data_IF_392784524147
#
_entry.id   IF_392784524147
#
_cell.length_a   1.000
_cell.length_b   1.000
_cell.length_c   1.000
_cell.angle_alpha   90.00
_cell.angle_beta   90.00
_cell.angle_gamma   90.00
#
_symmetry.space_group_name_H-M   'P 1'
#
loop_
_entity.id
_entity.type
_entity.pdbx_description
1 polymer ?
#
# COMPACT_ATOMS: atom_id res chain seq x y z
N UNK A 1 -14.37 -1.15 -5.29
CA UNK A 1 -14.72 0.22 -5.62
C UNK A 1 -16.60 -0.11 -5.57
N UNK A 2 -17.04 0.52 -4.21
CA UNK A 2 -18.24 0.38 -3.80
C UNK A 2 -19.43 0.89 -5.27
N UNK A 3 -19.11 1.90 -5.87
CA UNK A 3 -19.71 2.66 -6.89
C UNK A 3 -18.37 3.15 -8.13
N UNK A 4 -19.08 2.26 -9.45
CA UNK A 4 -18.12 3.04 -10.54
C UNK A 4 -17.82 4.32 -10.73
N UNK A 5 -19.42 5.37 -10.44
CA UNK A 5 -19.16 6.15 -10.91
C UNK A 5 -18.03 7.32 -10.23
N UNK A 6 -17.43 6.75 -8.98
CA UNK A 6 -16.33 7.24 -8.42
C UNK A 6 -15.21 7.44 -9.34
N UNK A 7 -14.86 6.52 -10.00
CA UNK A 7 -13.73 6.83 -10.95
C UNK A 7 -13.81 7.57 -12.15
N UNK A 8 -15.25 7.97 -12.50
CA UNK A 8 -15.37 9.07 -13.33
C UNK A 8 -15.21 10.49 -12.67
N UNK A 9 -15.66 10.76 -11.56
CA UNK A 9 -14.93 12.12 -11.15
C UNK A 9 -13.63 11.98 -10.68
N UNK A 10 -12.81 10.94 -10.78
CA UNK A 10 -11.09 10.75 -10.62
C UNK A 10 -10.51 10.73 -11.96
N UNK A 11 -11.25 10.45 -13.15
CA UNK A 11 -10.91 10.38 -14.60
C UNK A 11 -11.15 12.08 -14.69
N UNK A 12 -12.10 12.83 -14.50
CA UNK A 12 -12.12 14.23 -14.94
C UNK A 12 -11.29 15.00 -13.82
N UNK A 13 -10.87 14.75 -12.44
CA UNK A 13 -9.75 15.29 -12.10
C UNK A 13 -8.37 15.75 -12.58
N UNK A 14 -8.05 14.07 -12.94
CA UNK A 14 -6.98 13.58 -14.18
C UNK A 14 -7.08 14.17 -15.06
N UNK A 15 -8.19 14.40 -15.65
CA UNK A 15 -7.93 15.26 -17.21
C UNK A 15 -8.07 16.75 -17.10
N UNK A 16 -9.15 17.21 -16.41
CA UNK A 16 -9.75 18.64 -16.59
C UNK A 16 -9.01 19.50 -15.03
N UNK A 17 -8.65 18.79 -14.16
CA UNK A 17 -8.66 19.03 -12.68
C UNK A 17 -9.66 19.32 -11.83
N UNK A 18 -10.42 19.58 -12.28
CA UNK A 18 -11.85 19.31 -11.47
C UNK A 18 -13.24 18.34 -12.30
N UNK A 19 -13.93 18.01 -11.43
CA UNK A 19 -14.87 17.32 -11.98
C UNK A 19 -15.84 18.87 -12.44
N UNK A 20 -16.99 17.96 -13.64
CA UNK A 20 -17.90 19.30 -14.41
C UNK A 20 -18.51 18.66 -13.00
N UNK A 21 -19.96 19.95 -12.85
CA UNK A 21 -21.02 20.23 -11.87
C UNK A 21 -20.51 19.58 -10.58
N UNK A 22 -19.06 19.84 -9.79
CA UNK A 22 -18.98 19.66 -8.54
C UNK A 22 -19.31 20.53 -7.85
N UNK A 23 -19.31 21.98 -8.38
CA UNK A 23 -19.72 23.14 -7.57
C UNK A 23 -20.83 23.56 -8.17
N UNK A 24 -21.32 23.93 -7.27
CA UNK A 24 -23.08 24.94 -7.99
C UNK A 24 -22.00 26.69 -8.34
N UNK A 25 -23.14 27.03 -8.57
CA UNK A 25 -22.65 28.74 -9.37
C UNK A 25 -22.47 29.90 -7.95
N UNK A 26 -23.22 29.66 -6.71
CA UNK A 26 -23.14 29.63 -5.52
C UNK A 26 -21.85 29.70 -4.70
N UNK A 27 -21.75 28.32 -4.65
CA UNK A 27 -20.40 27.89 -4.43
C UNK A 27 -18.89 28.87 -5.11
N UNK A 28 -19.27 28.53 -6.26
CA UNK A 28 -17.76 28.93 -7.05
C UNK A 28 -17.81 30.70 -6.83
N UNK A 29 -18.88 31.09 -7.05
CA UNK A 29 -18.47 32.65 -6.22
C UNK A 29 -17.73 33.04 -5.11
N UNK A 30 -18.50 32.68 -4.17
CA UNK A 30 -17.95 32.12 -2.46
C UNK A 30 -16.53 31.78 -2.83
N UNK A 31 -15.82 30.85 -3.82
CA UNK A 31 -14.62 30.73 -3.54
C UNK A 31 -14.16 31.81 -4.46
N UNK A 32 -14.21 32.46 -5.92
CA UNK A 32 -13.42 33.57 -6.19
C UNK A 32 -13.87 34.62 -5.56
N UNK A 33 -14.36 34.86 -4.15
CA UNK A 33 -14.55 35.93 -3.46
C UNK A 33 -13.15 36.00 -2.61
N UNK A 34 -12.79 34.49 -2.15
CA UNK A 34 -12.22 34.19 -0.84
C UNK A 34 -10.47 33.99 -1.93
N UNK A 35 -10.40 33.80 -2.89
CA UNK A 35 -8.90 33.69 -3.65
C UNK A 35 -8.75 34.75 -4.33
N UNK A 36 -9.65 35.58 -4.43
CA UNK A 36 -9.69 37.05 -5.40
C UNK A 36 -8.39 38.14 -5.09
N UNK A 37 -7.74 37.68 -3.61
CA UNK A 37 -6.60 38.88 -3.40
C UNK A 37 -5.59 37.82 -3.86
N UNK A 38 -5.49 36.76 -3.54
CA UNK A 38 -4.61 36.06 -4.48
C UNK A 38 -4.25 35.82 -5.55
N UNK A 39 -5.44 36.00 -6.11
CA UNK A 39 -4.95 35.77 -8.15
C UNK A 39 -4.78 37.00 -8.62
N UNK A 40 -5.15 38.43 -7.85
CA UNK A 40 -4.94 39.73 -8.16
C UNK A 40 -3.27 39.34 -7.77
N UNK A 41 -2.44 39.23 -6.74
CA UNK A 41 -1.19 39.15 -5.84
C UNK A 41 -0.65 38.52 -7.34
N UNK A 42 -1.04 37.24 -7.80
CA UNK A 42 -0.33 36.27 -8.89
C UNK A 42 -0.47 36.58 -10.41
N UNK A 43 -1.14 38.24 -10.59
CA UNK A 43 -1.20 38.38 -11.78
C UNK A 43 -2.39 38.37 -12.54
N UNK A 44 -3.16 37.42 -11.96
CA UNK A 44 -4.16 36.58 -13.03
C UNK A 44 -6.14 37.84 -12.79
N UNK A 45 -6.22 38.86 -13.42
CA UNK A 45 -6.68 40.40 -13.37
C UNK A 45 -7.64 40.48 -14.86
N UNK A 46 -7.78 39.30 -15.27
CA UNK A 46 -9.53 39.68 -16.46
C UNK A 46 -10.48 39.05 -16.40
N UNK A 47 -10.81 38.47 -15.44
CA UNK A 47 -12.63 38.65 -15.09
C UNK A 47 -12.76 37.64 -14.23
N UNK A 48 -13.99 37.34 -13.80
CA UNK A 48 -14.44 36.30 -12.62
C UNK A 48 -14.03 34.52 -13.30
N UNK A 49 -13.84 34.92 -14.41
CA UNK A 49 -13.45 33.27 -15.15
C UNK A 49 -12.09 33.35 -15.25
N UNK A 50 -11.19 33.80 -15.14
CA UNK A 50 -9.95 34.03 -14.92
C UNK A 50 -9.14 33.80 -13.56
N UNK A 51 -10.21 34.32 -12.29
CA UNK A 51 -9.79 34.41 -11.09
C UNK A 51 -10.07 32.35 -11.02
N UNK A 52 -11.55 31.99 -11.31
CA UNK A 52 -11.75 30.10 -11.36
C UNK A 52 -10.74 29.68 -12.19
N UNK A 53 -10.11 30.20 -13.44
CA UNK A 53 -8.88 29.15 -13.52
C UNK A 53 -7.68 28.96 -13.05
N UNK A 54 -7.25 30.28 -12.45
CA UNK A 54 -6.36 30.21 -11.09
C UNK A 54 -6.92 29.79 -10.23
N UNK A 55 -7.97 29.20 -9.67
CA UNK A 55 -8.65 28.37 -8.40
C UNK A 55 -8.33 26.82 -9.10
N UNK A 56 -8.38 26.66 -10.48
CA UNK A 56 -7.75 25.30 -10.78
C UNK A 56 -6.59 24.93 -11.27
N UNK A 57 -5.87 25.79 -11.31
CA UNK A 57 -4.70 25.90 -11.31
C UNK A 57 -3.69 25.12 -10.11
N UNK A 58 -4.43 26.08 -8.78
CA UNK A 58 -3.75 26.00 -7.37
C UNK A 58 -4.35 24.51 -7.11
N UNK A 59 -5.10 24.19 -7.52
CA UNK A 59 -5.82 22.80 -7.59
C UNK A 59 -5.13 21.66 -8.04
N UNK A 60 -4.50 21.76 -9.54
CA UNK A 60 -4.13 21.23 -10.34
C UNK A 60 -2.64 20.90 -9.62
N UNK A 61 -2.13 22.07 -9.00
CA UNK A 61 -0.53 22.01 -8.51
C UNK A 61 -0.76 21.33 -6.93
N UNK A 62 -1.46 20.97 -6.20
CA UNK A 62 -1.48 20.77 -4.98
C UNK A 62 -1.54 19.53 -4.73
N UNK A 63 -2.64 19.21 -6.02
CA UNK A 63 -3.27 17.48 -5.32
C UNK A 63 -2.77 16.59 -6.34
N UNK A 64 -2.48 15.50 -5.79
CA UNK A 64 -1.69 14.38 -6.01
C UNK A 64 -2.54 13.16 -5.56
N UNK A 65 -2.76 12.85 -6.68
CA UNK A 65 -3.73 11.52 -6.11
C UNK A 65 -3.36 9.86 -6.60
N UNK A 66 -3.46 9.32 -5.85
CA UNK A 66 -2.74 8.21 -5.74
C UNK A 66 -3.45 6.76 -5.53
N UNK A 67 -3.52 5.77 -6.71
CA UNK A 67 -4.45 4.91 -6.59
C UNK A 67 -3.80 3.36 -6.60
N UNK A 68 -4.33 2.56 -5.25
CA UNK A 68 -3.87 1.17 -5.34
C UNK A 68 -4.75 0.16 -5.97
N UNK A 69 -4.19 -0.13 -7.00
CA UNK A 69 -5.59 -1.17 -7.67
C UNK A 69 -4.36 -2.55 -8.01
N UNK A 70 -5.12 -3.08 -7.95
CA UNK A 70 -4.62 -5.26 -8.06
C UNK A 70 -4.91 -4.83 -9.80
N UNK A 71 -3.72 -5.68 -10.16
CA UNK A 71 -3.61 -6.27 -11.43
C UNK A 71 -4.29 -7.69 -11.63
N UNK A 72 -4.63 -8.18 -10.70
CA UNK A 72 -5.38 -9.58 -10.29
C UNK A 72 -6.50 -9.45 -11.53
N UNK A 73 -6.83 -10.30 -12.32
CA UNK A 73 -7.99 -10.10 -13.62
C UNK A 73 -8.27 -9.13 -14.65
N UNK A 74 -9.17 -9.20 -14.72
CA UNK A 74 -9.94 -8.73 -16.22
C UNK A 74 -10.25 -6.68 -15.78
N UNK A 75 -10.15 -6.50 -14.24
CA UNK A 75 -11.34 -5.18 -13.59
C UNK A 75 -9.92 -3.82 -13.88
N UNK A 76 -8.49 -4.03 -13.96
CA UNK A 76 -7.42 -3.06 -14.12
C UNK A 76 -7.73 -2.68 -15.32
N UNK A 77 -7.56 -4.03 -16.22
CA UNK A 77 -7.52 -3.20 -17.69
C UNK A 77 -8.65 -2.68 -18.26
N UNK A 78 -10.34 -3.45 -17.51
CA UNK A 78 -11.41 -2.70 -18.16
C UNK A 78 -11.20 -1.42 -17.31
N UNK A 79 -10.94 -1.02 -16.15
CA UNK A 79 -11.08 0.30 -15.57
C UNK A 79 -9.66 1.35 -16.57
N UNK A 80 -8.97 1.03 -17.06
CA UNK A 80 -8.06 1.82 -17.90
C UNK A 80 -8.52 2.29 -19.01
N UNK A 81 -9.61 0.97 -19.44
CA UNK A 81 -10.39 1.28 -21.06
C UNK A 81 -11.32 2.44 -20.89
N UNK A 82 -12.07 1.98 -19.87
CA UNK A 82 -13.27 3.31 -19.53
C UNK A 82 -12.54 4.73 -19.16
N UNK A 83 -11.78 4.94 -18.41
CA UNK A 83 -10.98 5.95 -17.86
C UNK A 83 -9.42 6.04 -18.25
N UNK A 84 -9.53 6.71 -19.47
CA UNK A 84 -8.20 6.77 -19.96
C UNK A 84 -7.32 7.59 -19.58
N UNK A 85 -7.60 8.73 -18.20
CA UNK A 85 -6.67 9.43 -17.59
C UNK A 85 -6.16 8.34 -16.63
N UNK A 86 -6.33 7.55 -16.21
CA UNK A 86 -5.64 6.83 -15.21
C UNK A 86 -4.44 6.20 -15.70
N UNK A 87 -4.07 6.34 -16.85
CA UNK A 87 -3.22 6.05 -18.15
C UNK A 87 -2.41 7.30 -18.64
N UNK A 88 -2.75 8.31 -18.70
CA UNK A 88 -2.57 9.57 -19.91
C UNK A 88 -1.71 10.31 -18.22
N UNK A 89 -2.60 10.88 -17.54
CA UNK A 89 -2.39 11.33 -16.08
C UNK A 89 -1.61 11.00 -15.29
N UNK A 90 -1.28 9.68 -15.45
CA UNK A 90 -0.71 9.19 -13.70
C UNK A 90 0.66 8.61 -14.46
N UNK A 91 1.68 8.16 -13.31
CA UNK A 91 2.86 7.14 -13.27
C UNK A 91 1.83 5.98 -12.85
N UNK A 92 2.09 5.08 -14.08
CA UNK A 92 1.67 3.47 -13.03
C UNK A 92 3.36 2.90 -12.51
N UNK A 93 3.10 2.76 -11.15
CA UNK A 93 4.46 2.09 -10.43
C UNK A 93 3.72 0.50 -10.06
N UNK A 94 4.68 -0.35 -10.53
CA UNK A 94 4.24 -1.53 -10.86
C UNK A 94 5.04 -2.65 -9.70
N UNK A 95 3.74 -3.08 -8.32
CA UNK A 95 4.02 -3.48 -7.14
C UNK A 95 4.53 -5.04 -7.82
N UNK A 96 5.60 -5.30 -7.63
CA UNK A 96 6.52 -6.95 -7.77
C UNK A 96 6.14 -7.52 -6.42
N UNK A 97 6.20 -9.02 -6.57
CA UNK A 97 6.64 -9.81 -5.43
C UNK A 97 8.29 -9.63 -5.06
N UNK A 98 8.28 -9.77 -3.53
CA UNK A 98 9.51 -9.32 -2.69
C UNK A 98 10.84 -9.67 -3.59
N UNK A 99 11.89 -9.70 -3.79
CA UNK A 99 12.91 -10.81 -4.04
C UNK A 99 13.54 -11.03 -3.27
N UNK A 100 14.66 -12.34 -3.20
CA UNK A 100 14.91 -12.86 -1.81
C UNK A 100 16.01 -11.66 -1.14
N UNK A 101 16.53 -11.02 -1.90
CA UNK A 101 17.11 -9.97 -1.09
C UNK A 101 16.58 -8.93 0.04
N UNK A 102 15.19 -8.78 -0.26
CA UNK A 102 14.27 -8.06 0.36
C UNK A 102 13.45 -8.88 1.25
N UNK A 103 12.91 -9.91 1.03
CA UNK A 103 12.74 -11.09 2.29
C UNK A 103 13.92 -10.84 3.13
N UNK A 104 14.95 -10.91 2.98
CA UNK A 104 16.29 -11.68 3.86
C UNK A 104 16.18 -10.33 4.47
N UNK A 105 16.13 -9.04 4.05
CA UNK A 105 16.35 -7.41 4.54
C UNK A 105 15.42 -8.00 5.64
N UNK A 106 13.92 -8.00 5.56
CA UNK A 106 13.19 -8.28 6.49
C UNK A 106 12.85 -8.79 7.53
N UNK A 107 13.12 -9.80 7.40
CA UNK A 107 13.27 -10.89 8.23
C UNK A 107 14.48 -10.80 9.06
N UNK A 108 15.85 -10.47 8.60
CA UNK A 108 16.65 -10.02 9.60
C UNK A 108 16.60 -8.57 10.39
N UNK A 109 15.97 -7.78 9.45
CA UNK A 109 15.46 -6.85 10.48
C UNK A 109 14.60 -7.17 11.70
N UNK A 110 13.38 -7.69 11.43
CA UNK A 110 12.57 -8.53 12.15
C UNK A 110 13.15 -9.10 13.77
N UNK A 111 14.06 -9.57 13.42
CA UNK A 111 14.91 -10.69 14.24
C UNK A 111 16.01 -9.64 14.92
N UNK A 112 16.99 -8.54 14.38
CA UNK A 112 17.84 -7.95 15.26
C UNK A 112 16.87 -7.65 16.21
N UNK A 113 16.22 -7.47 16.57
CA UNK A 113 14.79 -7.21 17.85
C UNK A 113 15.00 -7.97 19.12
N UNK A 114 15.18 -9.68 18.35
CA UNK A 114 15.04 -10.79 19.43
C UNK A 114 17.03 -11.16 20.07
N UNK A 115 16.69 -10.21 21.17
CA UNK A 115 17.59 -11.22 22.00
C UNK A 115 17.73 -12.48 22.43
N UNK A 116 16.49 -13.29 22.61
CA UNK A 116 16.68 -14.65 22.44
C UNK A 116 17.20 -15.71 21.19
N UNK A 117 18.07 -15.07 20.63
CA UNK A 117 18.57 -15.77 19.14
C UNK A 117 19.49 -15.34 19.38
N UNK A 118 20.68 -16.24 19.13
CA UNK A 118 22.17 -16.05 18.96
C UNK A 118 22.77 -15.71 17.41
N UNK A 119 23.48 -14.56 17.34
CA UNK A 119 23.94 -13.67 16.49
C UNK A 119 23.89 -14.69 14.89
N UNK A 120 24.88 -15.69 15.33
CA UNK A 120 25.36 -17.06 14.37
C UNK A 120 23.72 -17.60 13.93
N UNK A 121 22.80 -17.58 14.65
CA UNK A 121 21.50 -18.40 13.96
C UNK A 121 21.00 -17.52 13.73
N UNK A 122 20.85 -16.01 13.66
CA UNK A 122 20.07 -15.39 13.23
C UNK A 122 19.85 -15.31 11.66
N UNK A 123 21.01 -15.24 10.77
CA UNK A 123 21.20 -15.21 9.09
C UNK A 123 20.63 -16.90 8.59
N UNK A 124 20.91 -18.23 9.46
CA UNK A 124 20.13 -19.00 9.31
C UNK A 124 18.62 -19.20 9.52
N UNK A 125 18.06 -18.45 10.75
CA UNK A 125 16.76 -18.59 10.60
C UNK A 125 15.93 -17.95 10.06
N UNK A 126 16.87 -16.55 9.13
CA UNK A 126 15.82 -15.05 8.53
C UNK A 126 16.07 -16.27 6.89
N UNK A 127 17.76 -16.81 6.90
CA UNK A 127 17.48 -17.92 5.03
C UNK A 127 16.24 -18.66 5.27
N UNK A 128 15.87 -19.55 6.44
CA UNK A 128 15.30 -20.48 5.87
C UNK A 128 13.77 -19.49 6.21
N UNK A 129 13.41 -18.32 6.57
CA UNK A 129 11.97 -17.97 6.81
C UNK A 129 12.03 -17.63 5.03
N UNK A 130 13.08 -17.03 4.85
CA UNK A 130 13.05 -16.39 2.96
C UNK A 130 12.65 -18.04 1.87
N UNK A 131 13.57 -19.32 2.27
CA UNK A 131 12.88 -20.18 1.69
C UNK A 131 11.35 -21.04 1.99
N UNK A 132 10.74 -21.01 3.39
CA UNK A 132 9.43 -21.04 3.45
C UNK A 132 8.62 -20.24 2.42
N UNK A 133 8.77 -18.93 2.66
CA UNK A 133 7.77 -18.11 1.75
C UNK A 133 8.09 -18.22 0.35
N UNK A 134 8.81 -18.71 -0.57
CA UNK A 134 9.17 -19.22 -1.25
C UNK A 134 8.39 -20.33 -2.20
N UNK A 135 8.50 -21.14 -0.82
CA UNK A 135 8.13 -22.75 -1.20
C UNK A 135 6.87 -22.56 -1.38
N UNK A 136 5.68 -21.73 -0.23
CA UNK A 136 4.46 -21.73 0.03
C UNK A 136 4.09 -20.60 -1.43
N UNK A 137 4.55 -20.08 -1.80
CA UNK A 137 4.43 -19.67 -3.29
C UNK A 137 4.60 -20.15 -4.27
N UNK A 138 5.38 -21.14 -4.91
CA UNK A 138 5.29 -22.25 -5.30
C UNK A 138 4.86 -22.99 -5.23
N UNK A 139 3.95 -23.55 -3.93
CA UNK A 139 2.96 -24.70 -3.87
C UNK A 139 1.39 -24.12 -4.03
N UNK A 140 1.47 -22.72 -4.03
CA UNK A 140 -0.12 -21.86 -4.26
C UNK A 140 -0.33 -21.89 -5.96
N UNK A 141 0.50 -21.59 -6.40
CA UNK A 141 0.79 -21.97 -8.01
C UNK A 141 0.38 -23.27 -8.11
N UNK A 142 1.09 -24.35 -7.88
CA UNK A 142 0.38 -25.82 -7.99
C UNK A 142 -0.91 -26.18 -7.44
N UNK A 143 -1.37 -25.44 -6.05
CA UNK A 143 -2.48 -25.95 -5.77
C UNK A 143 -3.90 -24.76 -7.08
N UNK A 144 -3.42 -24.19 -7.49
CA UNK A 144 -4.46 -23.52 -8.10
C UNK A 144 -4.75 -24.52 -9.54
N UNK A 145 -3.61 -25.13 -9.96
CA UNK A 145 -3.48 -25.94 -11.02
C UNK A 145 -4.71 -27.18 -11.03
N UNK A 146 -4.29 -27.78 -9.71
CA UNK A 146 -4.93 -29.17 -8.80
C UNK A 146 -6.25 -28.61 -8.81
N UNK A 147 -6.28 -27.49 -7.75
CA UNK A 147 -7.95 -27.54 -7.16
C UNK A 147 -8.51 -26.37 -7.48
N UNK A 148 -7.90 -25.76 -8.85
CA UNK A 148 -8.89 -24.73 -9.74
C UNK A 148 -9.10 -23.35 -8.23
N UNK A 149 -8.39 -23.11 -7.11
CA UNK A 149 -8.96 -22.33 -6.56
C UNK A 149 -7.61 -21.61 -6.44
N UNK A 150 -7.66 -20.53 -6.55
CA UNK A 150 -6.46 -19.18 -6.25
C UNK A 150 -5.73 -19.09 -4.78
N UNK A 151 -4.84 -19.62 -4.48
CA UNK A 151 -4.11 -18.70 -3.07
C UNK A 151 -3.47 -17.43 -3.51
N UNK A 152 -3.40 -16.54 -2.34
CA UNK A 152 -2.64 -15.30 -2.84
C UNK A 152 -1.55 -15.07 -1.62
N UNK A 153 -0.19 -15.05 -2.17
CA UNK A 153 0.96 -15.38 -1.23
C UNK A 153 1.36 -13.98 -1.34
N UNK A 154 0.94 -12.81 0.01
CA UNK A 154 1.25 -11.72 -0.27
C UNK A 154 2.47 -11.42 0.64
N UNK A 155 3.42 -10.10 0.62
CA UNK A 155 4.40 -10.22 1.82
C UNK A 155 3.49 -9.52 3.09
N UNK A 156 2.53 -9.06 3.04
CA UNK A 156 1.88 -9.57 4.49
C UNK A 156 1.82 -11.17 5.33
N UNK A 157 1.36 -11.71 4.55
CA UNK A 157 1.52 -13.11 4.76
C UNK A 157 2.86 -13.41 5.35
N UNK A 158 3.93 -12.96 4.58
CA UNK A 158 5.35 -13.40 5.15
C UNK A 158 5.42 -12.15 6.64
N UNK A 159 5.05 -11.05 6.54
CA UNK A 159 5.70 -10.24 7.87
C UNK A 159 4.74 -11.03 9.11
N UNK A 160 3.18 -11.52 8.76
CA UNK A 160 2.18 -11.87 9.62
C UNK A 160 3.20 -13.35 10.21
N UNK A 161 3.97 -14.42 9.34
CA UNK A 161 4.49 -15.25 9.50
C UNK A 161 5.91 -15.21 10.68
N UNK A 162 6.31 -14.29 10.24
CA UNK A 162 7.91 -14.12 11.06
C UNK A 162 7.41 -13.07 12.26
N UNK A 163 5.90 -12.45 12.75
CA UNK A 163 5.54 -11.92 13.80
C UNK A 163 4.87 -12.85 14.73
N UNK A 164 4.40 -13.84 14.28
CA UNK A 164 3.92 -15.17 14.86
C UNK A 164 4.97 -16.35 15.06
N UNK A 165 6.45 -16.26 14.63
CA UNK A 165 7.34 -16.91 14.95
C UNK A 165 7.41 -16.45 15.88
N UNK A 166 8.03 -14.99 15.97
CA UNK A 166 8.53 -14.80 17.69
C UNK A 166 7.46 -14.46 18.99
N UNK A 167 5.92 -14.65 18.37
CA UNK A 167 5.22 -14.62 19.45
C UNK A 167 6.00 -16.29 20.35
N UNK A 168 5.19 -17.04 19.56
CA UNK A 168 5.32 -18.67 19.54
C UNK A 168 6.98 -18.68 20.62
N UNK A 169 8.46 -18.40 19.87
CA UNK A 169 9.44 -18.19 20.50
C UNK A 169 9.38 -17.94 21.51
N UNK A 170 9.42 -16.32 21.88
CA UNK A 170 8.97 -16.15 23.23
C UNK A 170 8.34 -16.64 23.90
N UNK A 171 6.63 -17.04 23.78
CA UNK A 171 6.23 -17.92 24.39
C UNK A 171 6.71 -19.42 25.05
N UNK A 172 7.64 -19.80 24.20
CA UNK A 172 8.21 -21.57 24.82
C UNK A 172 9.13 -21.09 25.50
N UNK A 173 10.19 -20.07 25.26
CA UNK A 173 11.36 -20.05 25.82
C UNK A 173 10.95 -19.65 27.50
N UNK A 174 9.81 -18.58 27.55
CA UNK A 174 8.72 -18.29 28.91
C UNK A 174 8.70 -19.61 29.85
N UNK A 175 7.67 -20.46 28.91
CA UNK A 175 7.41 -21.68 29.29
C UNK A 175 8.77 -22.85 29.97
N UNK A 176 9.51 -23.06 29.00
CA UNK A 176 10.88 -23.62 29.55
C UNK A 176 11.40 -23.11 30.64
N UNK A 177 11.81 -21.75 30.63
CA UNK A 177 12.20 -21.03 32.06
C UNK A 177 11.34 -20.96 32.86
N UNK A 178 10.30 -21.15 32.98
CA UNK A 178 9.49 -21.58 34.79
C UNK A 178 9.45 -23.01 34.68
N UNK A 179 9.94 -24.02 33.53
CA UNK A 179 9.78 -25.44 34.20
C UNK A 179 11.26 -25.28 34.60
N UNK A 180 12.89 -25.38 34.38
CA UNK A 180 13.30 -25.22 34.08
C UNK A 180 13.51 -24.81 36.00
N UNK A 181 13.61 -23.23 36.00
CA UNK A 181 13.42 -23.01 37.46
C UNK A 181 12.75 -24.28 38.32
N UNK A 182 11.51 -24.30 38.18
CA UNK A 182 10.76 -25.68 39.07
C UNK A 182 11.51 -26.63 39.51
N UNK A 183 11.97 -27.26 38.40
CA UNK A 183 12.97 -28.46 38.62
C UNK A 183 14.27 -28.14 39.33
N UNK A 184 14.83 -26.69 38.95
CA UNK A 184 15.83 -26.14 40.00
C UNK A 184 15.59 -26.29 41.57
N UNK A 185 14.62 -25.76 41.89
CA UNK A 185 13.91 -25.50 42.92
C UNK A 185 13.34 -26.79 43.44
N UNK A 186 13.30 -27.97 43.10
CA UNK A 186 13.02 -29.41 43.94
C UNK A 186 14.63 -30.15 44.10
N UNK A 187 15.45 -29.53 43.53
CA UNK A 187 16.95 -30.08 43.37
C UNK A 187 17.55 -29.42 44.59
N UNK A 188 17.59 -28.58 45.07
CA UNK A 188 17.59 -28.05 46.43
C UNK A 188 16.97 -28.08 47.44
#
# INVERSE_FOLDING_TARGET
VAEEGFLEYINNILSTGIPPALFDDEEKDAICTQIGEQAQASGAYANSQGIWDYFVEICRNNLHVVLAMSPSGEKLRIRCRNFPALVSSCIVDWFFEWPSEALQKVATSFLCDESNVSSEKKDHVSSHMVLVHREVTAKSREFRTIMKRQYFVTPKNYIDFISVFRELLRSNIKKNDSVTSRLNGGLT
#
